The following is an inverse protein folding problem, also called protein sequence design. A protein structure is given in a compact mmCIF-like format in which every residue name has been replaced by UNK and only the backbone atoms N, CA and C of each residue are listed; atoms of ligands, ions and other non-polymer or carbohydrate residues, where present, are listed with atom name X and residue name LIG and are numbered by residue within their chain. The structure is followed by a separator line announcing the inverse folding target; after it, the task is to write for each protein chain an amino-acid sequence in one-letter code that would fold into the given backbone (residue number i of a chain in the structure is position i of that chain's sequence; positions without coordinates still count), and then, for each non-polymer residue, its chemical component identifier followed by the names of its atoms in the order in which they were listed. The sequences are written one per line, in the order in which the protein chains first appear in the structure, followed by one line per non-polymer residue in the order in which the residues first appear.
data_IF_101785758540
#
_entry.id   IF_101785758540
#
_cell.length_a   1.000
_cell.length_b   1.000
_cell.length_c   1.000
_cell.angle_alpha   90.00
_cell.angle_beta   90.00
_cell.angle_gamma   90.00
#
_symmetry.space_group_name_H-M   'P 1'
#
loop_
_entity.id
_entity.type
_entity.pdbx_description
1 polymer ?
#
# COMPACT_ATOMS: atom_id res chain seq x y z
N UNK A 1 -7.20 -21.83 -4.68
CA UNK A 1 -7.43 -20.92 -4.12
C UNK A 1 -5.92 -19.82 -3.48
N UNK A 2 -5.55 -18.70 -4.54
CA UNK A 2 -4.24 -17.92 -4.07
C UNK A 2 -4.81 -16.93 -3.20
N UNK A 3 -3.94 -16.59 -2.27
CA UNK A 3 -4.15 -14.80 -1.78
C UNK A 3 -2.87 -14.50 -1.61
N UNK A 4 -2.34 -13.04 -2.31
CA UNK A 4 -1.40 -12.91 -1.88
C UNK A 4 -1.55 -11.36 -0.89
N UNK A 5 -0.34 -11.25 -0.54
CA UNK A 5 -0.57 -10.24 0.42
C UNK A 5 1.01 -9.34 -0.11
N UNK A 6 0.49 -8.38 0.06
CA UNK A 6 1.58 -7.29 -0.29
C UNK A 6 1.41 -5.93 0.98
N UNK A 7 2.65 -6.26 1.59
CA UNK A 7 3.03 -4.99 2.43
C UNK A 7 4.38 -3.82 2.18
N UNK A 8 3.86 -2.80 2.50
CA UNK A 8 4.61 -1.52 1.84
C UNK A 8 4.80 -0.87 3.08
N UNK A 9 6.50 -0.18 3.67
CA UNK A 9 6.61 0.33 4.29
C UNK A 9 7.10 1.60 4.05
N UNK A 10 6.00 2.71 4.43
CA UNK A 10 6.16 4.08 3.67
C UNK A 10 6.82 4.96 4.19
N UNK A 11 7.55 6.02 4.17
CA UNK A 11 7.77 7.53 4.43
C UNK A 11 7.07 8.55 3.99
N UNK A 12 6.54 9.38 4.39
CA UNK A 12 5.62 10.54 4.09
C UNK A 12 6.53 11.91 4.79
N UNK A 13 7.95 12.28 4.19
CA UNK A 13 8.40 13.16 4.38
C UNK A 13 7.98 14.47 4.41
N UNK A 14 6.97 14.88 3.90
CA UNK A 14 6.45 16.41 3.42
C UNK A 14 5.51 16.66 4.74
N UNK A 15 5.43 15.52 5.46
CA UNK A 15 4.02 15.36 6.29
C UNK A 15 5.11 16.34 7.75
N UNK A 16 3.94 17.16 8.12
CA UNK A 16 4.62 17.80 9.39
C UNK A 16 3.27 17.67 10.72
N UNK A 17 2.55 16.60 10.76
CA UNK A 17 1.53 16.21 11.30
C UNK A 17 0.63 14.80 11.12
N UNK A 18 -0.13 14.54 11.96
CA UNK A 18 -0.67 13.07 12.02
C UNK A 18 -1.95 13.81 11.09
N UNK A 19 -2.30 14.82 11.07
CA UNK A 19 -3.43 14.75 10.07
C UNK A 19 -2.96 14.84 8.72
N UNK A 20 -1.67 15.40 8.11
CA UNK A 20 -1.20 16.03 7.20
C UNK A 20 -0.97 13.97 6.69
N UNK A 21 -0.27 13.26 7.15
CA UNK A 21 0.17 11.73 7.31
C UNK A 21 -1.01 11.20 6.74
N UNK A 22 -2.23 11.73 7.71
CA UNK A 22 -3.61 10.51 6.98
C UNK A 22 -4.29 10.69 5.91
N UNK A 23 -3.86 12.45 5.25
CA UNK A 23 -4.66 12.62 4.68
C UNK A 23 -3.40 11.99 3.32
N UNK A 24 -2.63 11.75 3.42
CA UNK A 24 -1.42 11.37 1.94
C UNK A 24 -2.58 10.12 2.04
N UNK A 25 -2.07 9.23 3.29
CA UNK A 25 -2.11 7.51 3.29
C UNK A 25 -4.15 7.83 2.56
N UNK A 26 -5.10 8.17 3.01
CA UNK A 26 -6.21 8.07 2.67
C UNK A 26 -6.55 8.20 1.57
N UNK A 27 -5.65 9.44 0.79
CA UNK A 27 -5.95 9.74 -0.80
C UNK A 27 -5.29 8.27 -1.48
N UNK A 28 -4.09 8.11 -1.59
CA UNK A 28 -3.52 6.85 -1.81
C UNK A 28 -4.35 5.65 -1.95
N UNK A 29 -5.13 5.32 -0.62
CA UNK A 29 -5.69 3.74 -0.75
C UNK A 29 -6.98 4.26 -0.80
N UNK A 30 -7.47 5.53 -0.97
CA UNK A 30 -8.88 5.41 -2.35
C UNK A 30 -8.50 5.33 -3.38
N UNK A 31 -7.61 5.82 -4.21
CA UNK A 31 -7.40 5.21 -5.12
C UNK A 31 -6.68 4.45 -5.91
N UNK A 32 -6.38 3.44 -4.98
CA UNK A 32 -5.82 1.83 -5.48
C UNK A 32 -7.00 1.21 -4.94
N UNK A 33 -7.66 1.44 -4.03
CA UNK A 33 -9.12 0.87 -4.46
C UNK A 33 -10.20 1.04 -5.10
N UNK A 34 -10.31 2.15 -5.85
CA UNK A 34 -10.91 2.08 -6.92
C UNK A 34 -10.02 1.97 -8.54
N UNK A 35 -8.97 1.66 -8.54
CA UNK A 35 -7.90 1.15 -9.59
C UNK A 35 -8.29 -0.04 -9.52
N UNK A 36 -7.81 -0.94 -8.19
CA UNK A 36 -7.99 -2.44 -8.10
C UNK A 36 -8.73 -2.74 -6.97
N UNK A 37 -8.76 -4.03 -7.88
CA UNK A 37 -9.74 -4.92 -6.67
C UNK A 37 -8.74 -5.65 -5.25
N UNK A 38 -8.37 -4.78 -4.69
CA UNK A 38 -8.21 -5.19 -3.44
C UNK A 38 -8.39 -4.78 -1.79
N UNK A 39 -8.24 -5.48 -1.12
CA UNK A 39 -8.66 -4.96 0.75
C UNK A 39 -7.18 -4.63 0.59
N UNK A 40 -7.34 -3.25 1.34
CA UNK A 40 -6.18 -2.67 1.40
C UNK A 40 -6.67 -1.74 2.85
N UNK A 41 -5.38 -1.97 3.90
CA UNK A 41 -5.73 -1.10 4.85
C UNK A 41 -4.19 -0.50 5.45
N UNK A 42 -4.22 0.10 6.35
CA UNK A 42 -2.98 0.93 7.03
C UNK A 42 -2.94 0.22 8.09
N UNK A 43 -2.11 -0.79 8.62
CA UNK A 43 -1.62 -1.77 9.57
C UNK A 43 -0.45 -1.66 10.82
N UNK A 44 0.41 -0.80 10.48
CA UNK A 44 0.92 0.02 11.55
C UNK A 44 1.31 1.22 11.65
N UNK A 45 2.32 2.00 12.73
CA UNK A 45 2.76 3.44 12.67
C UNK A 45 1.51 4.16 12.45
N UNK A 46 0.30 3.97 13.24
CA UNK A 46 -0.70 5.07 13.09
C UNK A 46 -0.58 6.20 13.51
N UNK A 47 -0.03 6.30 14.67
CA UNK A 47 0.11 7.16 15.20
C UNK A 47 1.68 7.99 15.07
N UNK A 48 1.92 7.99 14.30
CA UNK A 48 3.45 8.22 13.87
C UNK A 48 3.13 9.65 12.29
N UNK A 49 3.32 10.18 12.39
CA UNK A 49 2.94 11.48 11.28
C UNK A 49 4.30 11.63 10.20
N UNK A 50 5.13 10.46 10.07
CA UNK A 50 6.28 10.39 8.90
C UNK A 50 6.27 9.19 8.14
N UNK A 51 5.65 7.96 9.49
CA UNK A 51 5.89 6.40 8.77
C UNK A 51 4.15 6.04 8.50
N UNK A 52 4.26 5.17 7.69
CA UNK A 52 3.44 4.31 7.18
C UNK A 52 3.22 2.81 6.92
N UNK A 53 2.95 1.31 7.39
CA UNK A 53 2.94 0.18 6.59
C UNK A 53 1.51 -0.19 6.30
N UNK A 54 1.55 -0.28 5.10
CA UNK A 54 0.34 -0.43 4.07
C UNK A 54 0.18 -1.72 3.96
N UNK A 55 -0.90 -2.85 4.25
CA UNK A 55 -1.26 -3.95 3.39
C UNK A 55 -2.10 -4.10 2.67
N UNK A 56 -1.99 -5.03 1.35
CA UNK A 56 -2.85 -5.08 0.41
C UNK A 56 -3.26 -6.56 0.30
N UNK A 57 -4.66 -7.05 0.25
CA UNK A 57 -4.62 -8.40 -0.18
C UNK A 57 -5.66 -8.50 -1.59
N UNK A 58 -4.98 -9.78 -1.82
CA UNK A 58 -6.21 -10.13 -3.23
C UNK A 58 -6.11 -11.48 -3.14
N UNK A 59 -7.78 -12.47 -3.82
CA UNK A 59 -7.80 -13.39 -4.17
C UNK A 59 -7.83 -13.35 -5.59
N UNK A 60 -7.10 -14.86 -5.72
CA UNK A 60 -7.47 -15.72 -6.94
C UNK A 60 -7.33 -16.95 -7.27
N UNK A 61 -7.32 -17.42 -8.73
CA UNK A 61 -6.94 -19.04 -8.49
C UNK A 61 -5.88 -18.99 -9.29
N UNK A 62 -5.32 -17.62 -9.75
CA UNK A 62 -4.14 -17.72 -10.83
C UNK A 62 -2.87 -16.76 -10.32
N UNK A 63 -1.95 -17.60 -9.72
CA UNK A 63 -0.42 -16.82 -8.61
C UNK A 63 -0.25 -15.84 -9.87
N UNK A 64 0.08 -16.16 -11.12
CA UNK A 64 0.68 -14.97 -11.87
C UNK A 64 -0.06 -13.90 -12.01
N UNK A 65 -1.14 -13.89 -12.18
CA UNK A 65 -2.29 -12.57 -11.89
C UNK A 65 -2.05 -11.60 -10.99
N UNK A 66 -2.38 -12.72 -9.67
CA UNK A 66 -2.09 -11.73 -8.24
C UNK A 66 -0.75 -11.33 -8.05
N UNK A 67 0.35 -11.95 -8.59
CA UNK A 67 1.95 -10.87 -8.39
C UNK A 67 1.55 -10.19 -9.26
N UNK A 68 1.23 -9.88 -10.46
CA UNK A 68 1.32 -9.00 -11.71
C UNK A 68 0.16 -7.62 -11.09
N UNK A 69 -0.62 -7.80 -10.40
CA UNK A 69 -1.27 -7.06 -9.74
C UNK A 69 -1.04 -6.34 -8.83
N UNK A 70 0.09 -6.83 -7.39
CA UNK A 70 0.34 -6.26 -6.56
C UNK A 70 1.74 -5.65 -6.64
N UNK A 71 2.60 -5.87 -7.88
CA UNK A 71 4.18 -5.09 -8.80
C UNK A 71 3.09 -4.07 -9.01
N UNK A 72 2.32 -4.28 -9.79
CA UNK A 72 1.09 -2.86 -10.38
C UNK A 72 0.73 -1.82 -9.00
N UNK A 73 0.82 -2.05 -7.77
CA UNK A 73 -0.16 -1.33 -6.80
C UNK A 73 1.42 -0.84 -6.36
N UNK A 74 2.51 -1.55 -6.20
CA UNK A 74 3.15 -1.42 -5.32
C UNK A 74 4.34 0.10 -6.43
N UNK A 75 3.91 -0.35 -7.98
CA UNK A 75 4.68 0.44 -8.93
C UNK A 75 3.59 2.19 -8.82
N UNK A 76 2.39 1.83 -8.57
CA UNK A 76 1.76 3.27 -8.51
C UNK A 76 1.53 3.72 -7.42
N UNK A 77 2.59 3.01 -5.95
CA UNK A 77 2.43 3.88 -4.46
C UNK A 77 4.17 4.50 -5.15
N UNK A 78 5.04 3.74 -5.89
CA UNK A 78 6.31 4.42 -6.22
C UNK A 78 6.21 5.55 -7.04
N UNK A 79 5.17 5.98 -7.75
CA UNK A 79 4.46 7.17 -8.66
C UNK A 79 4.12 8.33 -7.94
N UNK A 80 3.83 7.90 -6.30
CA UNK A 80 3.55 9.01 -5.90
C UNK A 80 4.59 10.18 -4.85
N UNK A 81 4.37 11.25 -5.41
CA UNK A 81 6.13 12.08 -5.03
C UNK A 81 5.57 12.37 -3.36
N UNK A 82 4.09 12.17 -2.88
CA UNK A 82 4.48 12.50 -1.59
C UNK A 82 4.73 11.44 -0.83
N UNK A 83 5.33 10.35 -1.41
CA UNK A 83 5.53 8.89 -0.48
C UNK A 83 6.50 8.80 -1.04
N UNK A 84 7.43 7.63 -0.27
CA UNK A 84 8.38 6.88 -0.24
C UNK A 84 8.74 5.37 0.08
N UNK A 85 9.01 4.30 -0.45
CA UNK A 85 8.36 3.07 -0.05
C UNK A 85 10.20 2.97 0.65
N UNK A 86 9.84 2.55 1.61
CA UNK A 86 11.25 2.05 2.33
C UNK A 86 11.49 0.62 2.69
N UNK A 87 10.31 -0.03 1.98
CA UNK A 87 10.38 -1.34 2.13
C UNK A 87 9.26 -1.98 1.69
N UNK A 88 9.31 -3.10 1.01
CA UNK A 88 7.80 -3.95 0.64
C UNK A 88 8.58 -5.47 0.97
N UNK A 89 7.02 -6.43 1.34
CA UNK A 89 7.23 -7.60 1.31
C UNK A 89 5.90 -8.13 0.04
N UNK A 90 6.26 -9.51 -0.53
CA UNK A 90 5.22 -10.17 -1.02
C UNK A 90 5.24 -11.38 -0.41
N UNK A 91 3.76 -12.08 -0.12
CA UNK A 91 4.08 -13.17 0.34
C UNK A 91 2.60 -14.23 -0.74
N UNK A 92 2.61 -15.47 -0.76
CA UNK A 92 1.87 -15.88 -0.98
C UNK A 92 0.75 -16.97 -0.10
N UNK A 93 -0.31 -16.56 0.26
CA UNK A 93 -1.02 -18.23 1.39
C UNK A 93 -1.97 -18.65 1.19
#
# INVERSE_FOLDING_TARGET
MIVGILTVDLSVPGSNSLKDKRQVIKSLLTLIRNKFNVSAAEIDHLDSHRRAELAFACVSNDQALVNKMLDKILDFIRSNPLCEVVDSDLQFV
#
